data_IF_978258803138
#
_entry.id   IF_978258803138
#
_cell.length_a   1.000
_cell.length_b   1.000
_cell.length_c   1.000
_cell.angle_alpha   90.00
_cell.angle_beta   90.00
_cell.angle_gamma   90.00
#
_symmetry.space_group_name_H-M   'P 1'
#
loop_
_entity.id
_entity.type
_entity.pdbx_description
1 polymer ?
#
# COMPACT_ATOMS: atom_id res chain seq x y z
N UNK A 1 0.57 -7.68 -10.67
CA UNK A 1 1.81 -7.01 -10.78
C UNK A 1 1.69 -6.11 -11.33
N UNK A 2 1.88 -6.76 -12.92
CA UNK A 2 1.88 -5.42 -14.21
C UNK A 2 0.85 -3.92 -13.75
N UNK A 3 -0.41 -4.00 -13.00
CA UNK A 3 -1.55 -3.03 -12.82
C UNK A 3 -0.96 -2.12 -11.89
N UNK A 4 -0.07 -2.26 -10.65
CA UNK A 4 0.78 -2.04 -9.59
C UNK A 4 2.02 -1.15 -10.32
N UNK A 5 2.52 -2.20 -11.05
CA UNK A 5 4.36 -1.32 -11.48
C UNK A 5 3.66 0.03 -12.50
N UNK A 6 2.43 -0.47 -13.07
CA UNK A 6 2.02 1.08 -14.07
C UNK A 6 1.27 1.78 -12.97
N UNK A 7 0.54 2.01 -12.61
CA UNK A 7 0.13 2.88 -11.40
C UNK A 7 1.38 3.39 -10.73
N UNK A 8 2.22 2.82 -10.02
CA UNK A 8 3.55 3.36 -9.88
C UNK A 8 4.65 3.80 -10.31
N UNK A 9 4.42 3.63 -11.55
CA UNK A 9 5.49 4.63 -12.66
C UNK A 9 5.15 5.78 -12.45
N UNK A 10 3.33 5.22 -12.48
CA UNK A 10 2.16 6.87 -12.92
C UNK A 10 2.68 7.85 -11.70
N UNK A 11 2.69 7.27 -10.60
CA UNK A 11 3.07 7.94 -9.44
C UNK A 11 4.24 8.72 -9.29
N UNK A 12 5.46 7.92 -9.69
CA UNK A 12 6.48 8.74 -9.79
C UNK A 12 6.79 10.22 -10.75
N UNK A 13 5.66 9.33 -11.64
CA UNK A 13 5.66 10.71 -12.91
C UNK A 13 5.17 12.05 -12.29
N UNK A 14 4.52 11.64 -10.83
CA UNK A 14 3.66 13.31 -10.15
C UNK A 14 2.60 13.35 -10.47
N UNK A 15 1.97 12.27 -10.97
CA UNK A 15 0.27 11.46 -11.35
C UNK A 15 -0.78 11.93 -10.30
N UNK A 16 -0.28 11.79 -9.17
CA UNK A 16 -0.81 11.65 -7.94
C UNK A 16 -0.39 10.79 -6.94
N UNK A 17 -1.45 9.96 -5.94
CA UNK A 17 -1.33 9.13 -4.99
C UNK A 17 -1.09 7.88 -5.71
N UNK A 18 -0.46 6.81 -5.37
CA UNK A 18 -0.48 5.72 -5.88
C UNK A 18 -1.85 4.84 -5.50
N UNK A 19 -2.45 5.06 -4.45
CA UNK A 19 -3.73 4.66 -4.02
C UNK A 19 -5.06 5.10 -4.48
N UNK A 20 -5.05 6.32 -4.97
CA UNK A 20 -5.95 7.20 -5.91
C UNK A 20 -5.94 6.31 -7.25
N UNK A 21 -4.54 6.43 -7.58
CA UNK A 21 -4.38 5.71 -9.14
C UNK A 21 -4.96 4.43 -9.23
N UNK A 22 -4.81 3.69 -8.45
CA UNK A 22 -5.22 2.23 -8.21
C UNK A 22 -6.66 2.28 -7.93
N UNK A 23 -7.29 2.98 -7.16
CA UNK A 23 -8.41 3.01 -6.85
C UNK A 23 -9.06 3.56 -8.38
N UNK A 24 -8.88 4.35 -9.01
CA UNK A 24 -9.52 4.62 -9.96
C UNK A 24 -9.14 4.08 -11.39
N UNK A 25 -8.02 2.63 -11.46
CA UNK A 25 -7.83 1.59 -12.11
C UNK A 25 -9.23 0.54 -12.37
N UNK A 26 -9.83 0.75 -13.79
CA UNK A 26 -10.77 -0.50 -13.65
C UNK A 26 -10.17 -1.88 -13.72
N UNK A 27 -9.03 -1.92 -14.05
CA UNK A 27 -8.30 -3.60 -13.98
C UNK A 27 -8.78 -3.91 -13.06
N UNK A 28 -8.08 -3.13 -11.48
CA UNK A 28 -8.66 -3.29 -10.09
C UNK A 28 -9.50 -4.42 -9.86
N UNK A 29 -9.29 -5.25 -8.86
CA UNK A 29 -10.87 -6.09 -8.63
C UNK A 29 -10.82 -5.94 -6.99
N UNK A 30 -9.98 -5.22 -6.49
CA UNK A 30 -10.16 -5.05 -4.80
C UNK A 30 -11.46 -4.00 -4.71
N UNK A 31 -12.04 -4.36 -3.82
CA UNK A 31 -12.56 -3.07 -2.83
C UNK A 31 -11.79 -1.83 -2.63
N UNK A 32 -12.59 -0.71 -2.55
CA UNK A 32 -11.39 0.16 -1.32
C UNK A 32 -11.40 0.34 -0.69
N UNK A 33 -12.02 -0.30 0.36
CA UNK A 33 -12.44 -0.84 1.78
C UNK A 33 -10.92 -1.94 1.84
N UNK A 34 -11.06 -3.15 1.00
CA UNK A 34 -9.03 -3.48 1.14
C UNK A 34 -8.15 -2.78 0.34
N UNK A 35 -8.60 -1.75 -0.49
CA UNK A 35 -7.33 -1.26 -1.46
C UNK A 35 -6.89 -0.22 -0.02
N UNK A 36 -7.94 0.13 1.20
CA UNK A 36 -7.42 1.13 2.24
C UNK A 36 -6.86 0.22 3.22
N UNK A 37 -6.73 -0.80 3.42
CA UNK A 37 -6.28 -1.82 4.41
C UNK A 37 -4.98 -2.20 4.16
N UNK A 38 -4.78 -2.41 2.27
CA UNK A 38 -3.54 -2.63 1.73
C UNK A 38 -2.62 -1.18 1.88
N UNK A 39 -2.93 -0.31 2.40
CA UNK A 39 -2.12 1.28 2.66
C UNK A 39 -2.08 1.38 4.00
N UNK A 40 -3.06 1.05 5.09
CA UNK A 40 -2.90 1.01 6.69
C UNK A 40 -2.00 0.72 7.05
N UNK A 41 -1.27 1.79 7.74
CA UNK A 41 0.36 2.23 8.43
C UNK A 41 0.42 1.12 9.93
N UNK A 42 -0.56 0.50 10.59
CA UNK A 42 -1.31 -0.48 11.52
C UNK A 42 -0.51 -1.68 11.13
N UNK A 43 -0.47 -2.17 10.01
CA UNK A 43 -0.06 -3.49 9.48
C UNK A 43 1.25 -3.51 9.66
N UNK A 44 2.00 -2.14 8.75
CA UNK A 44 2.98 -2.12 8.50
C UNK A 44 4.08 -1.97 9.87
N UNK A 45 3.36 -1.35 11.05
CA UNK A 45 3.81 -1.29 12.70
C UNK A 45 4.02 -2.49 13.04
N UNK A 46 3.12 -3.50 12.97
CA UNK A 46 3.03 -4.67 13.36
C UNK A 46 4.46 -5.22 13.97
N UNK A 47 5.05 -5.37 12.39
CA UNK A 47 6.42 -5.91 12.15
C UNK A 47 7.27 -5.61 13.16
N UNK A 48 7.46 -4.05 13.56
CA UNK A 48 8.62 -3.53 14.13
C UNK A 48 8.46 -3.91 15.98
N UNK A 49 7.31 -4.19 15.97
CA UNK A 49 6.95 -4.56 17.79
C UNK A 49 7.85 -5.68 18.44
N UNK A 50 8.26 -6.93 17.26
CA UNK A 50 9.01 -7.95 17.55
C UNK A 50 10.13 -7.18 17.52
N UNK A 51 11.18 -6.53 17.05
CA UNK A 51 12.10 -6.16 17.35
C UNK A 51 12.73 -5.46 18.56
N UNK A 52 11.82 -4.67 19.25
CA UNK A 52 12.00 -3.80 20.65
C UNK A 52 11.68 -4.99 21.53
N UNK A 53 10.49 -5.88 21.39
CA UNK A 53 10.78 -7.36 22.51
C UNK A 53 11.91 -7.92 22.70
N UNK A 54 12.79 -8.33 21.33
CA UNK A 54 13.84 -8.64 21.95
C UNK A 54 15.19 -7.98 22.32
N UNK A 55 15.15 -6.77 22.37
CA UNK A 55 16.12 -5.99 23.43
C UNK A 55 15.96 -5.37 24.39
N UNK A 56 14.74 -5.91 24.92
CA UNK A 56 14.47 -5.75 26.78
C UNK A 56 14.42 -7.09 27.42
N UNK A 57 15.31 -8.18 26.58
CA UNK A 57 15.08 -9.33 27.28
C UNK A 57 16.83 -9.44 27.62
#
# INVERSE_FOLDING_TARGET
YRIVQRNAMDTWDGKGHLKDLLAADPEVVLSNDDLEECFSLDRVAQTSSVVFDRLEG
#
